data_IF_427028597328
#
_entry.id   IF_427028597328
#
_cell.length_a   1.000
_cell.length_b   1.000
_cell.length_c   1.000
_cell.angle_alpha   90.00
_cell.angle_beta   90.00
_cell.angle_gamma   90.00
#
_symmetry.space_group_name_H-M   'P 1'
#
loop_
_entity.id
_entity.type
_entity.pdbx_description
1 polymer ?
#
# COMPACT_ATOMS: atom_id res chain seq x y z
N UNK A 1 20.71 -37.33 11.23
CA UNK A 1 21.53 -36.24 11.86
C UNK A 1 20.73 -35.00 11.28
N UNK A 2 19.69 -35.03 12.28
CA UNK A 2 18.69 -33.88 11.77
C UNK A 2 18.95 -32.33 12.25
N UNK A 3 19.72 -31.55 11.49
CA UNK A 3 19.73 -30.45 11.89
C UNK A 3 18.60 -29.71 12.27
N UNK A 4 18.86 -29.22 13.74
CA UNK A 4 18.28 -28.24 14.52
C UNK A 4 17.98 -27.09 13.38
N UNK A 5 16.95 -26.22 13.76
CA UNK A 5 16.45 -24.82 13.92
C UNK A 5 17.07 -23.64 13.36
N UNK A 6 16.57 -23.42 11.80
CA UNK A 6 16.79 -22.16 11.17
C UNK A 6 16.41 -20.98 12.38
N UNK A 7 16.74 -20.20 13.49
CA UNK A 7 16.14 -19.52 13.13
C UNK A 7 15.90 -18.57 12.49
N UNK A 8 14.29 -18.37 11.95
CA UNK A 8 13.99 -17.40 10.83
C UNK A 8 13.12 -16.27 12.14
N UNK A 9 14.30 -14.88 11.84
CA UNK A 9 13.65 -13.74 12.84
C UNK A 9 12.25 -13.58 12.12
N UNK A 10 11.15 -13.96 13.16
CA UNK A 10 9.86 -13.37 13.41
C UNK A 10 9.64 -12.00 13.36
N UNK A 11 10.35 -11.34 13.16
CA UNK A 11 10.34 -9.96 12.99
C UNK A 11 9.22 -9.44 11.25
N UNK A 12 8.38 -9.14 11.93
CA UNK A 12 7.49 -8.46 10.89
C UNK A 12 7.06 -7.22 10.92
N UNK A 13 7.35 -6.57 9.19
CA UNK A 13 7.49 -5.09 8.90
C UNK A 13 6.18 -4.86 8.41
N UNK A 14 5.75 -4.20 8.46
CA UNK A 14 4.76 -3.45 7.73
C UNK A 14 5.74 -1.98 7.18
N UNK A 15 5.29 -1.34 6.13
CA UNK A 15 5.56 0.13 5.16
C UNK A 15 4.17 0.25 5.02
N UNK A 16 4.09 1.36 5.34
CA UNK A 16 2.60 2.41 5.09
C UNK A 16 3.29 3.52 4.05
N UNK A 17 2.41 3.80 3.19
CA UNK A 17 2.98 4.58 1.86
C UNK A 17 1.71 5.30 1.55
N UNK A 18 2.19 6.85 1.10
CA UNK A 18 0.72 7.27 0.42
C UNK A 18 1.83 8.98 0.41
N UNK A 19 1.60 9.60 -0.82
CA UNK A 19 1.78 10.74 -1.48
C UNK A 19 1.39 12.17 -0.70
N UNK A 20 0.43 11.45 -0.24
CA UNK A 20 -0.29 12.89 0.47
C UNK A 20 0.00 13.07 2.28
N UNK A 21 0.66 13.89 2.65
CA UNK A 21 1.47 13.96 4.28
C UNK A 21 0.15 13.93 4.98
N UNK A 22 -1.01 14.70 4.65
CA UNK A 22 -1.99 14.50 5.61
C UNK A 22 -3.21 13.43 5.63
N UNK A 23 -2.71 12.73 4.75
CA UNK A 23 -3.31 11.16 5.02
C UNK A 23 -2.43 10.87 5.99
N UNK A 24 -1.13 10.36 5.94
CA UNK A 24 -0.14 9.97 6.82
C UNK A 24 -0.10 10.45 7.72
N UNK A 25 -0.37 11.49 8.52
CA UNK A 25 -0.94 11.78 10.04
C UNK A 25 -1.99 11.46 10.39
N UNK A 26 -3.31 10.99 9.37
CA UNK A 26 -4.18 10.88 10.10
C UNK A 26 -4.03 8.51 10.36
N UNK A 27 -3.67 8.44 9.42
CA UNK A 27 -2.91 6.34 9.60
C UNK A 27 -2.16 6.43 10.89
N UNK A 28 -1.29 7.38 10.51
CA UNK A 28 -0.28 7.48 12.13
C UNK A 28 -0.87 7.62 13.63
N UNK A 29 -1.82 8.48 13.81
CA UNK A 29 -3.02 9.21 14.65
C UNK A 29 -3.44 7.73 15.31
N UNK A 30 -4.36 7.00 13.85
CA UNK A 30 -5.34 6.01 14.32
C UNK A 30 -4.30 4.47 14.71
N UNK A 31 -3.10 4.62 13.89
CA UNK A 31 -2.14 3.55 14.84
C UNK A 31 -2.05 3.88 15.85
N UNK A 32 -1.50 4.68 16.35
CA UNK A 32 -1.39 5.04 17.66
C UNK A 32 -2.54 4.77 18.53
N UNK A 33 -4.08 5.18 18.55
CA UNK A 33 -4.83 5.20 19.06
C UNK A 33 -5.61 4.03 19.47
N UNK A 34 -5.20 3.22 18.09
CA UNK A 34 -5.94 1.68 18.17
C UNK A 34 -4.82 0.79 18.09
N UNK A 35 -3.93 0.40 18.37
CA UNK A 35 -2.70 -0.31 18.11
C UNK A 35 -1.94 -0.18 19.38
N UNK A 36 -1.66 1.09 19.82
CA UNK A 36 -0.75 1.30 20.50
C UNK A 36 0.34 1.50 19.82
N UNK A 37 0.84 1.49 18.82
CA UNK A 37 1.91 2.09 18.52
C UNK A 37 2.61 3.61 18.39
N UNK A 38 3.82 3.68 19.60
CA UNK A 38 4.31 4.88 19.72
C UNK A 38 5.05 5.28 19.06
N UNK A 39 5.07 6.39 18.04
CA UNK A 39 5.99 6.58 16.93
C UNK A 39 7.29 7.37 17.44
N UNK A 40 8.81 7.24 17.53
CA UNK A 40 10.04 7.76 18.62
C UNK A 40 9.81 9.43 17.46
N UNK A 41 9.71 9.98 18.06
CA UNK A 41 9.44 11.47 17.50
C UNK A 41 10.89 12.17 17.85
N UNK A 42 12.36 11.20 18.53
CA UNK A 42 13.28 12.17 18.90
C UNK A 42 14.71 11.63 18.04
N UNK A 43 14.91 10.87 16.77
CA UNK A 43 15.88 11.48 15.90
C UNK A 43 15.94 12.96 14.76
N UNK A 44 16.19 13.61 14.75
CA UNK A 44 16.19 14.72 14.42
C UNK A 44 17.45 14.73 13.34
N UNK A 45 17.67 13.73 12.63
CA UNK A 45 18.34 13.34 11.42
C UNK A 45 17.96 12.30 10.57
N UNK A 46 16.86 12.54 10.13
CA UNK A 46 16.73 11.18 8.72
C UNK A 46 15.91 10.50 9.46
N UNK A 47 14.43 10.64 9.78
CA UNK A 47 13.29 9.63 10.66
C UNK A 47 13.22 8.73 9.58
N UNK A 48 13.51 7.69 9.77
CA UNK A 48 12.78 6.47 9.37
C UNK A 48 11.99 6.19 10.37
N UNK A 49 10.50 6.17 10.49
CA UNK A 49 9.51 6.30 12.02
C UNK A 49 9.56 4.98 11.72
N UNK A 50 10.57 4.09 12.31
CA UNK A 50 10.30 2.51 12.64
C UNK A 50 9.79 2.24 14.14
N UNK A 51 8.91 1.62 14.50
CA UNK A 51 8.57 1.53 15.64
C UNK A 51 8.25 0.27 15.79
N UNK A 52 8.25 -1.18 17.18
CA UNK A 52 8.47 -2.61 17.34
C UNK A 52 6.99 -2.40 18.01
N UNK A 53 5.88 -3.16 17.82
CA UNK A 53 4.68 -2.89 18.41
C UNK A 53 4.67 -4.62 18.99
N UNK A 54 3.93 -4.18 20.59
CA UNK A 54 4.26 -5.30 20.86
C UNK A 54 3.94 -7.11 20.79
N UNK A 55 3.66 -7.30 19.08
CA UNK A 55 3.97 -8.59 18.41
C UNK A 55 5.34 -8.52 17.86
N UNK A 56 6.24 -8.25 18.33
CA UNK A 56 7.73 -7.76 17.45
C UNK A 56 7.37 -7.35 15.83
N UNK A 57 7.00 -6.58 15.48
CA UNK A 57 5.87 -5.74 14.32
C UNK A 57 6.49 -4.51 14.15
N UNK A 58 7.66 -4.16 12.94
CA UNK A 58 8.15 -3.05 12.64
C UNK A 58 6.88 -2.30 11.84
N UNK A 59 6.36 -0.86 12.41
CA UNK A 59 5.54 -0.57 11.23
C UNK A 59 6.56 1.09 10.96
N UNK A 60 6.41 1.13 9.69
CA UNK A 60 6.95 2.57 8.97
C UNK A 60 5.83 3.11 8.19
N UNK A 61 6.05 4.50 8.56
CA UNK A 61 5.19 5.42 7.38
C UNK A 61 6.00 6.59 6.43
N UNK A 62 6.31 5.92 5.30
CA UNK A 62 7.17 6.86 4.81
C UNK A 62 6.45 7.80 3.60
N UNK A 63 6.99 8.46 2.77
CA UNK A 63 6.15 9.18 1.82
C UNK A 63 6.45 8.19 -0.14
N UNK A 64 5.29 8.16 -0.66
CA UNK A 64 5.61 7.36 -1.90
C UNK A 64 4.63 7.93 -2.82
N UNK A 65 4.92 8.40 -4.06
CA UNK A 65 4.76 8.79 -5.13
C UNK A 65 5.02 7.69 -6.26
N UNK A 66 4.29 6.70 -6.60
CA UNK A 66 3.85 5.82 -7.81
C UNK A 66 4.86 5.73 -8.74
N UNK A 67 4.96 6.80 -9.34
CA UNK A 67 5.50 7.45 -10.91
C UNK A 67 7.02 8.01 -10.31
N UNK A 68 7.18 7.52 -9.09
CA UNK A 68 9.05 7.76 -8.99
C UNK A 68 9.78 6.18 -9.26
N UNK A 69 9.40 6.03 -9.76
CA UNK A 69 9.54 4.36 -10.32
C UNK A 69 10.13 4.81 -12.25
N UNK A 70 9.54 5.67 -12.45
CA UNK A 70 10.12 6.14 -13.71
C UNK A 70 11.32 7.11 -13.50
N UNK A 71 11.48 6.93 -12.48
CA UNK A 71 13.47 7.35 -12.32
C UNK A 71 14.07 6.25 -12.81
N UNK A 72 13.80 5.03 -12.10
CA UNK A 72 14.11 3.63 -12.08
C UNK A 72 14.56 3.74 -13.76
N UNK A 73 13.56 3.70 -14.74
CA UNK A 73 13.32 3.01 -15.82
C UNK A 73 14.66 4.03 -16.39
N UNK A 74 14.51 5.63 -16.43
CA UNK A 74 15.10 6.38 -16.86
C UNK A 74 16.87 5.85 -16.36
N UNK A 75 17.04 5.60 -15.57
CA UNK A 75 18.49 4.83 -15.86
C UNK A 75 19.12 3.44 -16.10
N UNK A 76 18.08 2.95 -16.63
CA UNK A 76 17.71 1.80 -17.50
C UNK A 76 18.07 1.83 -18.95
N UNK A 77 17.55 2.70 -19.16
CA UNK A 77 17.51 3.37 -20.80
C UNK A 77 16.88 2.59 -21.45
N UNK A 78 15.45 2.46 -20.91
CA UNK A 78 14.34 1.74 -21.44
C UNK A 78 13.35 3.34 -21.45
N UNK A 79 13.18 3.65 -22.45
CA UNK A 79 12.37 4.74 -22.76
C UNK A 79 10.76 4.04 -23.10
N UNK A 80 10.34 2.42 -23.52
CA UNK A 80 9.21 2.22 -23.85
C UNK A 80 8.33 2.13 -22.25
N UNK A 81 9.00 1.82 -21.43
CA UNK A 81 8.48 1.84 -20.19
C UNK A 81 8.13 3.14 -19.15
N UNK A 82 8.15 4.04 -19.32
CA UNK A 82 8.42 5.47 -19.06
C UNK A 82 6.54 5.88 -19.08
N UNK A 83 5.63 5.85 -17.76
CA UNK A 83 4.55 6.14 -17.77
C UNK A 83 4.15 7.69 -17.27
N UNK A 84 3.65 8.79 -17.96
CA UNK A 84 3.38 9.59 -17.71
C UNK A 84 2.29 10.04 -16.46
N UNK A 85 3.21 10.72 -15.46
CA UNK A 85 2.36 11.22 -14.57
C UNK A 85 0.84 11.97 -15.00
N UNK A 86 -0.53 11.62 -14.47
CA UNK A 86 -1.30 12.20 -14.84
C UNK A 86 -1.68 13.84 -14.32
N UNK A 87 -1.75 14.81 -14.96
CA UNK A 87 -1.56 16.05 -14.68
C UNK A 87 -3.11 17.19 -13.57
N UNK A 88 -4.40 15.97 -13.43
CA UNK A 88 -4.93 16.67 -12.45
C UNK A 88 -4.80 16.83 -10.90
N UNK A 89 -4.21 15.19 -10.85
CA UNK A 89 -4.23 15.11 -9.13
C UNK A 89 -2.92 15.69 -8.54
N UNK A 90 -1.93 15.90 -9.50
CA UNK A 90 -0.74 16.89 -9.22
C UNK A 90 -0.39 17.82 -8.80
N UNK A 91 -1.51 18.53 -9.50
CA UNK A 91 -1.76 20.13 -9.41
C UNK A 91 -2.56 20.52 -8.42
N UNK A 92 -3.62 19.46 -7.72
CA UNK A 92 -4.12 19.65 -6.64
C UNK A 92 -3.67 19.65 -5.56
N UNK A 93 -2.43 18.87 -5.39
CA UNK A 93 -1.41 18.81 -3.84
C UNK A 93 -0.02 20.01 -4.29
N UNK A 94 -0.30 20.53 -5.60
CA UNK A 94 0.79 20.92 -5.19
C UNK A 94 0.98 22.59 -6.09
N UNK A 95 -0.59 23.01 -6.22
CA UNK A 95 -1.22 24.26 -7.26
C UNK A 95 -1.74 24.87 -6.09
N UNK A 96 -1.32 25.41 -4.87
CA UNK A 96 -1.62 26.76 -3.95
C UNK A 96 -0.54 27.51 -3.73
N UNK A 97 0.31 28.18 -4.38
CA UNK A 97 1.93 29.05 -3.76
C UNK A 97 2.37 28.41 -2.84
N UNK A 98 2.14 27.09 -2.10
CA UNK A 98 3.00 26.36 -1.23
C UNK A 98 4.51 25.59 -1.80
N UNK A 99 4.15 25.22 -2.76
CA UNK A 99 5.39 24.26 -3.53
C UNK A 99 6.14 25.32 -4.12
N UNK A 100 6.63 26.52 -4.50
CA UNK A 100 7.84 27.32 -4.75
C UNK A 100 8.75 27.39 -2.86
N UNK A 101 8.25 26.97 -2.09
CA UNK A 101 8.90 27.08 -1.07
C UNK A 101 9.75 25.91 -0.36
N UNK A 102 9.25 24.37 -0.99
CA UNK A 102 10.17 23.31 -0.59
C UNK A 102 11.24 22.77 -1.42
N UNK A 103 11.61 23.88 -2.81
CA UNK A 103 12.92 23.84 -3.07
C UNK A 103 14.37 24.98 -2.78
N UNK A 104 13.94 25.66 -1.58
CA UNK A 104 14.67 26.45 -1.13
C UNK A 104 14.75 26.13 0.75
N UNK A 105 14.12 25.83 1.27
CA UNK A 105 14.50 25.40 2.80
C UNK A 105 14.69 23.47 2.55
N UNK A 106 16.04 24.12 3.98
CA UNK A 106 16.48 22.85 3.95
C UNK A 106 15.75 21.94 5.24
N UNK A 107 14.43 22.32 5.01
CA UNK A 107 13.14 21.74 5.93
C UNK A 107 12.87 20.18 5.27
N UNK A 108 13.72 19.08 6.04
CA UNK A 108 13.52 17.60 6.18
C UNK A 108 11.68 17.63 5.92
N UNK A 109 11.52 17.18 5.03
CA UNK A 109 9.82 16.87 5.15
C UNK A 109 9.63 15.83 6.11
N UNK A 110 8.41 15.91 6.72
CA UNK A 110 8.19 15.19 7.82
C UNK A 110 8.49 13.05 7.49
N UNK A 111 8.31 13.13 6.49
CA UNK A 111 8.38 12.21 6.06
C UNK A 111 9.62 11.32 5.43
N UNK A 112 10.02 10.29 5.63
CA UNK A 112 10.73 10.35 4.57
C UNK A 112 10.52 9.25 3.01
N UNK A 113 11.30 9.87 2.31
CA UNK A 113 10.81 9.38 0.94
C UNK A 113 11.16 7.86 1.04
N UNK A 114 9.91 6.98 0.52
CA UNK A 114 10.30 5.59 0.38
C UNK A 114 11.14 5.39 -0.83
N UNK A 115 12.19 4.14 -0.26
CA UNK A 115 13.09 3.98 -1.03
C UNK A 115 12.99 2.58 -2.38
N UNK A 116 12.56 3.07 -2.81
CA UNK A 116 11.89 1.95 -4.21
C UNK A 116 13.42 0.95 -4.23
N UNK A 117 14.45 1.26 -4.66
CA UNK A 117 15.75 0.58 -4.68
C UNK A 117 15.93 -0.55 -3.55
N UNK A 118 15.75 -0.46 -2.15
CA UNK A 118 16.01 -0.52 -1.11
C UNK A 118 15.06 -1.89 -1.22
N UNK A 119 13.74 -1.72 -1.32
CA UNK A 119 12.51 -2.47 -1.06
C UNK A 119 12.57 -3.61 -2.29
N UNK A 120 13.22 -3.47 -3.67
CA UNK A 120 13.32 -4.08 -4.28
C UNK A 120 12.88 -5.57 -4.21
N UNK A 121 11.80 -6.32 -4.56
CA UNK A 121 11.23 -7.69 -4.35
C UNK A 121 11.48 -8.19 -3.06
N UNK A 122 11.03 -6.92 -2.15
CA UNK A 122 11.08 -6.97 -0.71
C UNK A 122 10.14 -7.49 0.06
N UNK A 123 8.44 -7.42 -0.37
CA UNK A 123 7.43 -7.82 0.44
C UNK A 123 6.49 -8.70 -0.44
N UNK A 124 6.33 -9.76 0.74
CA UNK A 124 5.28 -10.71 0.34
C UNK A 124 4.04 -10.34 0.08
N UNK A 125 3.28 -9.36 0.60
CA UNK A 125 1.88 -8.75 0.59
C UNK A 125 2.25 -7.42 0.31
N UNK A 126 1.24 -6.83 -0.68
CA UNK A 126 1.14 -5.44 -0.88
C UNK A 126 -0.12 -5.09 -1.05
N UNK A 127 -0.94 -4.38 -0.29
CA UNK A 127 -2.25 -4.06 -0.21
C UNK A 127 -2.38 -2.58 -0.70
N UNK A 128 -3.52 -2.37 -1.78
CA UNK A 128 -3.56 -0.79 -2.00
C UNK A 128 -4.91 -0.47 -2.14
N UNK A 129 -5.35 0.74 -0.98
CA UNK A 129 -6.77 0.95 -1.16
C UNK A 129 -7.07 2.09 -2.19
N UNK A 130 -7.73 2.48 -3.03
CA UNK A 130 -8.18 3.54 -3.56
C UNK A 130 -7.00 4.31 -4.36
N UNK A 131 -6.32 3.88 -4.97
CA UNK A 131 -5.41 4.02 -6.00
C UNK A 131 -5.34 4.25 -7.44
N UNK A 132 -6.49 3.96 -7.63
CA UNK A 132 -7.17 3.93 -9.36
C UNK A 132 -7.63 4.81 -9.81
N UNK A 133 -7.14 6.59 -10.05
CA UNK A 133 -8.06 7.20 -10.08
C UNK A 133 -8.17 7.57 -11.28
N UNK A 134 -6.94 7.00 -12.75
CA UNK A 134 -6.62 7.57 -14.12
C UNK A 134 -6.23 6.67 -14.61
N UNK A 135 -5.91 6.75 -15.83
CA UNK A 135 -5.39 5.67 -16.94
C UNK A 135 -4.05 5.30 -16.69
N UNK A 136 -3.55 6.41 -16.17
CA UNK A 136 -1.15 6.44 -15.52
C UNK A 136 -1.56 5.29 -14.67
N UNK A 137 -2.54 5.63 -13.53
CA UNK A 137 -2.34 4.55 -12.35
C UNK A 137 -2.31 3.37 -12.68
N UNK A 138 -3.63 2.48 -13.97
CA UNK A 138 -3.72 1.80 -14.85
C UNK A 138 -2.57 1.12 -14.92
N UNK A 139 -1.16 1.74 -15.26
CA UNK A 139 -0.71 1.69 -16.24
C UNK A 139 0.41 1.34 -15.35
N UNK A 140 0.96 2.21 -14.37
CA UNK A 140 2.26 1.96 -13.42
C UNK A 140 1.79 1.50 -12.31
N UNK A 141 0.86 1.04 -11.79
CA UNK A 141 0.47 0.00 -10.76
C UNK A 141 0.95 -1.25 -10.92
N UNK A 142 0.97 -2.13 -12.17
CA UNK A 142 1.34 -3.24 -12.25
C UNK A 142 3.11 -3.40 -12.24
N UNK A 143 3.62 -2.46 -13.03
CA UNK A 143 4.89 -2.00 -12.63
C UNK A 143 5.82 -1.97 -11.21
N UNK A 144 4.99 -1.22 -10.20
CA UNK A 144 5.78 -0.83 -9.06
C UNK A 144 5.51 -2.18 -8.43
N UNK A 145 4.48 -2.63 -8.43
CA UNK A 145 3.86 -4.26 -7.70
C UNK A 145 5.11 -5.20 -8.27
N UNK A 146 5.30 -5.25 -9.41
CA UNK A 146 6.37 -6.35 -9.87
C UNK A 146 7.62 -5.62 -9.56
N UNK A 147 8.02 -4.75 -8.93
CA UNK A 147 9.24 -4.05 -8.84
C UNK A 147 9.35 -4.57 -7.04
N UNK A 148 8.06 -4.56 -6.39
CA UNK A 148 8.31 -4.57 -4.87
C UNK A 148 7.84 -5.75 -4.68
N UNK A 149 7.38 -6.68 -5.38
CA UNK A 149 6.97 -7.69 -4.81
C UNK A 149 7.60 -9.31 -4.67
N UNK A 150 7.98 -9.81 -4.22
CA UNK A 150 8.68 -11.33 -3.80
C UNK A 150 8.03 -11.64 -5.51
N UNK A 151 8.79 -13.12 -6.22
CA UNK A 151 9.05 -13.70 -6.91
C UNK A 151 9.70 -14.60 -6.79
N UNK A 152 9.42 -16.58 -7.53
CA UNK A 152 10.15 -17.33 -7.25
C UNK A 152 11.03 -17.46 -7.79
N UNK A 153 11.64 -16.51 -8.71
CA UNK A 153 12.63 -16.73 -9.29
C UNK A 153 14.02 -15.82 -9.16
N UNK A 154 13.69 -15.36 -7.16
CA UNK A 154 14.91 -14.57 -6.28
C UNK A 154 15.33 -16.06 -5.77
N UNK A 155 16.68 -15.75 -6.51
CA UNK A 155 17.90 -16.61 -5.52
C UNK A 155 18.02 -16.91 -4.38
N UNK A 156 17.58 -15.37 -3.37
CA UNK A 156 16.91 -16.12 -1.95
C UNK A 156 15.91 -16.05 -1.63
N UNK A 157 14.95 -16.73 -2.85
CA UNK A 157 13.53 -16.98 -2.23
C UNK A 157 13.68 -18.91 -1.90
N UNK A 158 13.21 -18.79 -0.33
CA UNK A 158 13.28 -20.74 -0.14
C UNK A 158 12.50 -21.37 -0.89
N UNK A 159 12.74 -22.05 -1.28
CA UNK A 159 11.78 -22.80 -1.95
C UNK A 159 10.47 -23.38 -1.35
N UNK A 160 10.19 -22.81 -0.78
CA UNK A 160 8.39 -22.88 0.33
C UNK A 160 7.81 -21.77 0.36
N UNK A 161 8.74 -20.24 -0.47
CA UNK A 161 7.93 -19.11 0.17
C UNK A 161 6.94 -19.02 -1.05
N UNK A 162 5.59 -18.43 -0.70
CA UNK A 162 4.52 -18.37 -1.50
C UNK A 162 4.92 -17.30 -2.27
N UNK A 163 4.03 -17.59 -3.30
CA UNK A 163 4.40 -16.37 -4.53
C UNK A 163 3.77 -14.83 -3.72
N UNK A 164 4.62 -13.85 -3.73
CA UNK A 164 3.97 -13.00 -3.55
C UNK A 164 2.20 -12.47 -3.73
N UNK A 165 1.67 -11.63 -2.97
CA UNK A 165 0.53 -11.42 -2.62
C UNK A 165 0.14 -9.51 -3.56
N UNK A 166 -0.43 -9.42 -4.17
CA UNK A 166 -1.28 -8.19 -4.43
C UNK A 166 -2.50 -8.36 -4.24
N UNK A 167 -3.40 -7.42 -3.30
CA UNK A 167 -4.59 -6.64 -3.06
C UNK A 167 -5.00 -5.71 -3.09
N UNK A 168 -5.89 -4.95 -4.08
CA UNK A 168 -6.38 -3.83 -4.73
C UNK A 168 -7.56 -3.83 -4.24
N UNK A 169 -8.42 -2.52 -3.39
CA UNK A 169 -9.47 -2.18 -3.26
C UNK A 169 -9.75 -1.48 -4.52
N UNK A 170 -11.01 -1.41 -5.19
CA UNK A 170 -11.30 -0.19 -6.35
C UNK A 170 -12.49 -0.31 -6.01
N UNK A 171 -13.30 1.44 -5.76
CA UNK A 171 -14.20 1.60 -5.65
C UNK A 171 -14.94 1.87 -7.19
N UNK A 172 -15.98 1.33 -7.35
CA UNK A 172 -16.61 0.91 -8.11
C UNK A 172 -17.77 2.22 -8.52
N UNK A 173 -17.32 3.04 -8.41
CA UNK A 173 -17.40 4.63 -9.41
C UNK A 173 -17.46 4.36 -10.92
N UNK A 174 -18.96 4.94 -11.74
CA UNK A 174 -19.38 4.61 -13.19
C UNK A 174 -18.47 5.47 -13.87
N UNK A 175 -17.51 6.15 -13.43
CA UNK A 175 -15.97 6.80 -14.17
C UNK A 175 -15.21 5.96 -14.11
N UNK A 176 -14.92 4.81 -13.38
CA UNK A 176 -13.25 3.65 -13.15
C UNK A 176 -13.82 2.82 -13.99
N UNK A 177 -14.61 2.54 -15.24
CA UNK A 177 -14.95 1.66 -15.40
C UNK A 177 -13.90 1.14 -16.50
N UNK A 178 -13.53 2.26 -17.34
CA UNK A 178 -12.21 1.80 -18.78
C UNK A 178 -10.92 2.00 -17.07
N UNK A 179 -10.85 2.54 -16.55
CA UNK A 179 -9.01 2.65 -15.67
C UNK A 179 -9.18 1.12 -15.31
N UNK A 180 -10.54 0.74 -14.79
CA UNK A 180 -10.20 -0.94 -13.78
C UNK A 180 -10.17 -2.17 -15.42
N UNK A 181 -10.71 -1.77 -16.15
CA UNK A 181 -10.27 -3.17 -17.61
C UNK A 181 -9.09 -2.72 -17.90
N UNK A 182 -8.59 -1.85 -18.00
CA UNK A 182 -7.19 -1.28 -18.43
C UNK A 182 -6.42 -1.94 -17.67
N UNK A 183 -6.41 -1.54 -16.09
CA UNK A 183 -5.57 -2.00 -15.00
C UNK A 183 -5.51 -3.80 -14.70
N UNK A 184 -6.95 -4.64 -15.43
CA UNK A 184 -6.50 -5.68 -15.43
C UNK A 184 -5.75 -6.45 -16.98
N UNK A 185 -5.61 -5.73 -17.52
CA UNK A 185 -4.92 -6.29 -18.91
C UNK A 185 -3.41 -5.90 -18.31
N UNK A 186 -3.09 -4.51 -17.88
CA UNK A 186 -1.91 -4.46 -17.27
C UNK A 186 -1.20 -5.10 -16.56
N UNK A 187 -1.97 -6.09 -15.69
CA UNK A 187 -1.62 -6.99 -14.55
C UNK A 187 -0.90 -8.22 -15.45
N UNK A 188 -2.25 -8.35 -16.23
CA UNK A 188 -2.25 -9.74 -17.07
C UNK A 188 -0.86 -9.66 -17.64
N UNK A 189 -0.90 -8.41 -18.32
CA UNK A 189 0.67 -8.63 -19.40
C UNK A 189 2.36 -8.29 -18.32
N UNK A 190 1.99 -8.08 -17.54
CA UNK A 190 3.05 -7.26 -16.61
C UNK A 190 3.17 -9.11 -16.11
N UNK A 191 2.44 -10.06 -15.80
CA UNK A 191 2.84 -11.17 -15.26
C UNK A 191 2.33 -12.18 -14.23
N UNK A 192 0.99 -11.23 -13.84
CA UNK A 192 0.23 -11.31 -13.08
C UNK A 192 -1.15 -12.59 -13.12
N UNK A 193 -1.48 -13.54 -12.30
CA UNK A 193 -2.62 -14.32 -12.31
C UNK A 193 -3.73 -13.99 -11.41
N UNK A 194 -4.78 -13.48 -11.58
CA UNK A 194 -5.95 -13.35 -10.82
C UNK A 194 -6.71 -14.51 -10.20
N UNK A 195 -6.14 -14.35 -9.29
CA UNK A 195 -6.65 -15.61 -8.56
C UNK A 195 -8.08 -15.25 -7.77
N UNK A 196 -7.98 -14.63 -7.35
CA UNK A 196 -10.16 -13.86 -6.70
C UNK A 196 -10.31 -12.64 -7.35
N UNK A 197 -11.35 -12.72 -7.27
CA UNK A 197 -12.00 -11.09 -6.97
C UNK A 197 -13.27 -10.92 -6.47
N UNK A 198 -13.84 -10.15 -5.45
CA UNK A 198 -15.05 -9.99 -5.03
C UNK A 198 -15.47 -9.06 -4.85
N UNK A 199 -16.93 -8.38 -5.30
CA UNK A 199 -17.15 -7.34 -4.93
C UNK A 199 -18.84 -7.27 -3.80
N UNK A 200 -18.22 -6.27 -3.01
CA UNK A 200 -19.50 -6.38 -1.72
C UNK A 200 -19.79 -4.60 -1.80
N UNK A 201 -21.02 -3.79 -1.02
CA UNK A 201 -20.64 -2.94 -0.29
C UNK A 201 -19.86 -2.30 0.78
N UNK A 202 -19.82 -1.56 1.42
CA UNK A 202 -19.24 -1.15 2.26
C UNK A 202 -19.88 -2.20 3.68
N UNK A 203 -21.52 -1.67 3.88
CA UNK A 203 -21.85 -2.01 4.59
C UNK A 203 -22.14 -3.77 4.81
N UNK A 204 -22.20 -4.52 3.78
CA UNK A 204 -21.88 -5.90 3.88
C UNK A 204 -20.83 -6.27 4.08
N UNK A 205 -19.45 -5.64 4.00
CA UNK A 205 -18.06 -5.73 4.49
C UNK A 205 -18.27 -5.42 5.76
N UNK A 206 -18.73 -4.60 6.07
CA UNK A 206 -18.45 -4.45 7.81
C UNK A 206 -19.40 -5.38 8.91
N UNK A 207 -20.48 -5.72 8.34
CA UNK A 207 -21.37 -6.44 8.53
C UNK A 207 -20.77 -8.05 8.81
N UNK A 208 -20.27 -8.66 7.24
CA UNK A 208 -19.50 -9.91 7.84
C UNK A 208 -18.24 -9.83 8.32
N UNK A 209 -17.55 -8.57 8.62
CA UNK A 209 -16.69 -8.40 9.39
C UNK A 209 -16.55 -8.63 10.97
N UNK A 210 -17.90 -7.95 10.90
CA UNK A 210 -18.40 -7.73 12.77
C UNK A 210 -18.96 -9.38 12.85
N UNK A 211 -19.36 -9.68 11.85
CA UNK A 211 -19.33 -11.57 12.59
C UNK A 211 -18.45 -12.16 12.55
N UNK A 212 -17.03 -12.01 11.59
CA UNK A 212 -15.97 -12.98 12.15
C UNK A 212 -15.53 -12.58 13.47
N UNK A 213 -15.60 -11.26 14.19
CA UNK A 213 -15.04 -10.76 14.74
C UNK A 213 -15.93 -11.58 16.65
N UNK A 214 -16.85 -11.59 16.09
CA UNK A 214 -17.92 -12.23 17.24
C UNK A 214 -17.78 -13.59 17.63
N UNK A 215 -17.66 -14.57 16.01
CA UNK A 215 -17.27 -15.91 16.30
C UNK A 215 -15.71 -15.99 16.70
N UNK A 216 -14.66 -15.03 16.25
CA UNK A 216 -13.01 -15.13 17.16
C UNK A 216 -13.05 -14.67 18.14
N UNK A 217 -14.51 -14.90 19.23
CA UNK A 217 -14.76 -14.31 20.60
C UNK A 217 -13.70 -13.25 21.20
N UNK A 218 -13.46 -12.39 20.24
CA UNK A 218 -12.38 -11.11 20.97
C UNK A 218 -12.77 -9.73 20.99
N UNK A 219 -14.09 -9.84 21.37
CA UNK A 219 -15.16 -8.75 21.74
C UNK A 219 -14.86 -7.49 22.15
N UNK A 220 -14.21 -7.78 23.12
CA UNK A 220 -13.79 -6.84 24.27
C UNK A 220 -13.13 -5.42 24.11
N UNK A 221 -12.90 -5.47 22.76
CA UNK A 221 -11.37 -4.16 22.30
C UNK A 221 -11.62 -3.19 21.23
N UNK A 222 -12.91 -3.34 20.99
CA UNK A 222 -13.27 -2.20 19.89
C UNK A 222 -14.41 -1.52 19.81
N UNK A 223 -15.01 -0.14 19.50
CA UNK A 223 -15.99 0.56 20.11
C UNK A 223 -16.99 -0.07 18.51
N UNK A 224 -17.32 -0.94 18.37
CA UNK A 224 -18.04 -1.71 17.29
C UNK A 224 -18.93 -0.69 16.87
N UNK A 225 -20.40 -0.49 17.66
CA UNK A 225 -21.54 0.05 17.83
C UNK A 225 -21.70 1.51 17.38
N UNK A 226 -20.52 2.53 17.24
CA UNK A 226 -20.26 3.41 16.92
C UNK A 226 -20.15 3.65 15.24
N UNK A 227 -19.37 2.16 15.02
CA UNK A 227 -19.07 2.66 13.46
C UNK A 227 -20.59 2.20 12.74
N UNK A 228 -20.90 1.18 12.74
CA UNK A 228 -22.32 1.10 11.91
C UNK A 228 -23.40 1.84 12.04
N UNK A 229 -23.29 2.81 13.21
CA UNK A 229 -24.27 3.95 13.43
C UNK A 229 -24.01 5.30 13.18
N UNK A 230 -22.97 5.82 12.62
CA UNK A 230 -22.48 6.83 11.96
C UNK A 230 -22.66 6.87 10.49
N UNK A 231 -22.63 6.23 9.43
CA UNK A 231 -22.53 6.20 8.16
C UNK A 231 -24.09 6.45 7.37
N UNK A 232 -24.09 7.42 6.54
CA UNK A 232 -25.26 7.28 5.90
C UNK A 232 -25.05 6.22 4.35
N UNK A 233 -26.26 5.34 4.85
CA UNK A 233 -25.98 3.68 3.82
C UNK A 233 -25.55 4.23 2.72
N UNK A 234 -24.62 4.99 1.98
CA UNK A 234 -24.06 5.04 0.89
C UNK A 234 -23.74 3.45 -0.17
N UNK A 235 -24.36 3.06 -0.90
CA UNK A 235 -24.52 1.76 -1.88
C UNK A 235 -23.55 1.77 -2.44
N UNK A 236 -22.27 2.54 -2.35
CA UNK A 236 -21.15 2.59 -2.78
C UNK A 236 -20.74 1.04 -3.19
N UNK A 237 -19.91 0.73 -4.06
CA UNK A 237 -20.06 -0.60 -4.12
C UNK A 237 -18.43 -0.76 -4.89
N UNK A 238 -17.67 -1.47 -4.36
CA UNK A 238 -16.46 -1.20 -4.71
C UNK A 238 -15.93 -2.80 -4.99
N UNK A 239 -14.96 -3.02 -5.67
CA UNK A 239 -14.01 -4.43 -6.20
C UNK A 239 -12.77 -4.79 -5.42
N UNK A 240 -12.84 -6.04 -5.00
CA UNK A 240 -11.11 -5.97 -4.14
C UNK A 240 -10.84 -7.30 -5.13
N UNK A 241 -9.62 -7.25 -5.82
CA UNK A 241 -8.87 -7.92 -6.85
C UNK A 241 -7.48 -8.67 -6.20
N UNK A 242 -7.33 -10.22 -6.10
CA UNK A 242 -6.17 -10.47 -5.34
C UNK A 242 -5.19 -10.99 -6.63
N UNK A 243 -4.01 -11.05 -6.85
CA UNK A 243 -3.16 -11.31 -7.72
C UNK A 243 -2.19 -11.49 -7.14
N UNK A 244 -1.82 -12.66 -7.68
CA UNK A 244 0.07 -13.12 -7.57
C UNK A 244 0.68 -13.02 -9.03
N UNK A 245 2.33 -13.80 -8.79
CA UNK A 245 2.86 -13.82 -9.92
C UNK A 245 2.44 -15.05 -10.79
N UNK A 246 2.48 -15.73 -11.68
CA UNK A 246 2.60 -16.66 -12.85
C UNK A 246 3.57 -17.56 -12.09
#
# INVERSE_FOLDING_TARGET
>A
MFRKNQNYSTDKSVVITDFIPALLDKIKASLTDNIGCTFDASSTASISNSKICSCNCTVKVEKFDWFTLNKLALKTNSDSDIVVPPRANYLDVYGSEACEIEHNSNNNGVYQDFDLERYARSFDLIIAADVLYELEHAKIIPKVVKHLLVSKASPHANKAANDGLFVIVVPLRKTHKLEVEVFEQQMCAAGFELLKVFQCSLQQDLEEWADRIKESGNLDRVPFQKVLETEEKTQELYKCYFWANK
#
